data_IF_714747152933
#
_entry.id   IF_714747152933
#
_cell.length_a   1.000
_cell.length_b   1.000
_cell.length_c   1.000
_cell.angle_alpha   90.00
_cell.angle_beta   90.00
_cell.angle_gamma   90.00
#
_symmetry.space_group_name_H-M   'P 1'
#
loop_
_entity.id
_entity.type
_entity.pdbx_description
1 polymer ?
#
# COMPACT_ATOMS: atom_id res chain seq x y z
N UNK A 1 -30.74 1.21 -17.00
CA UNK A 1 -29.42 0.88 -16.97
C UNK A 1 -29.07 2.07 -15.32
N UNK A 2 -29.02 1.63 -14.67
CA UNK A 2 -28.61 2.46 -13.65
C UNK A 2 -27.37 3.32 -13.18
N UNK A 3 -27.28 4.79 -14.01
CA UNK A 3 -26.31 5.54 -13.33
C UNK A 3 -25.71 5.10 -12.35
N UNK A 4 -24.16 5.14 -12.14
CA UNK A 4 -23.56 4.97 -10.82
C UNK A 4 -22.92 6.55 -10.63
N UNK A 5 -23.65 7.04 -9.84
CA UNK A 5 -23.04 8.43 -9.23
C UNK A 5 -21.29 8.22 -8.87
N UNK A 6 -20.92 9.55 -9.58
CA UNK A 6 -19.33 9.65 -9.19
C UNK A 6 -19.17 10.20 -7.65
N UNK A 7 -18.21 9.91 -7.21
CA UNK A 7 -17.45 10.49 -5.82
C UNK A 7 -16.11 11.02 -5.53
N UNK A 8 -15.81 11.47 -5.01
CA UNK A 8 -14.59 12.42 -4.81
C UNK A 8 -13.41 11.30 -4.00
N UNK A 9 -12.31 11.69 -4.01
CA UNK A 9 -11.26 10.76 -3.43
C UNK A 9 -10.20 11.79 -3.38
N UNK A 10 -9.56 11.40 -1.88
CA UNK A 10 -8.42 12.30 -1.92
C UNK A 10 -7.07 11.71 -2.72
N UNK A 11 -6.49 12.23 -3.26
CA UNK A 11 -5.27 11.75 -4.20
C UNK A 11 -3.80 11.45 -3.43
N UNK A 12 -3.53 12.46 -2.42
CA UNK A 12 -2.79 11.56 -1.33
C UNK A 12 -3.34 11.39 -0.45
N UNK A 13 -2.81 10.29 -0.11
CA UNK A 13 -3.13 9.14 1.91
C UNK A 13 -1.40 9.36 2.45
N UNK A 14 -1.66 10.37 3.41
CA UNK A 14 -0.56 10.27 4.52
C UNK A 14 -1.28 8.86 5.89
N UNK A 15 0.08 7.69 5.87
CA UNK A 15 -0.40 6.60 7.02
C UNK A 15 -0.27 7.72 8.31
N UNK A 16 -0.83 7.30 8.99
CA UNK A 16 -0.96 7.58 10.34
C UNK A 16 -0.44 6.57 11.68
N UNK A 17 0.08 7.38 12.42
CA UNK A 17 0.72 5.83 13.43
C UNK A 17 1.76 5.45 13.02
N UNK A 18 2.95 5.49 12.31
CA UNK A 18 3.82 5.30 12.12
C UNK A 18 4.91 4.49 12.62
N UNK A 19 4.93 3.12 12.28
CA UNK A 19 6.34 2.63 13.40
C UNK A 19 7.06 2.13 12.41
N UNK A 20 8.46 1.70 12.64
CA UNK A 20 9.27 1.21 11.38
C UNK A 20 10.42 0.21 12.58
N UNK A 21 10.53 -1.15 12.48
CA UNK A 21 10.85 -1.85 13.11
C UNK A 21 12.10 -2.81 12.39
N UNK A 22 13.27 -2.71 12.11
CA UNK A 22 14.25 -3.39 10.79
C UNK A 22 14.87 -4.57 11.77
N UNK A 23 15.23 -5.99 11.64
CA UNK A 23 15.21 -6.89 12.44
C UNK A 23 16.01 -7.54 11.37
N UNK A 24 17.70 -6.91 11.69
CA UNK A 24 19.13 -7.19 11.00
C UNK A 24 19.39 -8.55 11.13
N UNK A 25 19.07 -9.34 11.58
CA UNK A 25 19.42 -11.04 11.34
C UNK A 25 18.45 -12.10 10.35
N UNK A 26 17.45 -11.21 10.79
CA UNK A 26 16.28 -11.81 9.15
C UNK A 26 16.10 -10.44 8.06
N UNK A 27 16.95 -9.69 8.02
CA UNK A 27 16.76 -8.55 7.05
C UNK A 27 15.53 -8.19 6.34
N UNK A 28 14.66 -8.09 7.57
CA UNK A 28 13.30 -7.81 7.31
C UNK A 28 12.80 -6.61 7.91
N UNK A 29 11.81 -5.85 7.53
CA UNK A 29 11.66 -4.84 8.04
C UNK A 29 9.91 -4.82 8.24
N UNK A 30 9.46 -4.31 9.39
CA UNK A 30 8.36 -4.53 10.03
C UNK A 30 7.90 -3.11 9.94
N UNK A 31 6.60 -2.87 9.68
CA UNK A 31 5.97 -1.63 9.46
C UNK A 31 4.36 -1.17 10.02
N UNK A 32 4.59 -0.59 11.05
CA UNK A 32 2.85 -0.69 11.64
C UNK A 32 1.94 0.65 11.29
N UNK A 33 1.44 0.84 10.42
CA UNK A 33 0.65 2.14 10.03
C UNK A 33 -1.12 2.29 10.05
N UNK A 34 -1.83 3.20 9.98
CA UNK A 34 -3.13 3.10 9.51
C UNK A 34 -3.63 4.19 8.48
N UNK A 35 -4.61 3.52 7.44
CA UNK A 35 -4.83 4.06 6.52
C UNK A 35 -6.21 4.65 6.36
N UNK A 36 -6.37 5.38 6.02
CA UNK A 36 -8.30 5.89 5.76
C UNK A 36 -8.99 4.93 5.52
N UNK A 37 -10.10 4.37 5.80
CA UNK A 37 -11.09 3.68 4.92
C UNK A 37 -10.91 3.93 3.23
N UNK A 38 -11.06 2.97 2.55
CA UNK A 38 -10.93 2.72 1.11
C UNK A 38 -9.42 3.18 0.53
N UNK A 39 -8.63 3.34 1.01
CA UNK A 39 -6.97 3.40 0.93
C UNK A 39 -6.26 1.49 1.21
N UNK A 40 -5.66 1.09 -0.03
CA UNK A 40 -5.44 0.31 0.37
C UNK A 40 -3.42 -0.04 0.66
N UNK A 41 -3.58 -1.07 1.55
CA UNK A 41 -2.09 -0.95 1.86
C UNK A 41 -0.87 -1.33 1.15
N UNK A 42 -1.06 -2.15 -0.16
CA UNK A 42 -0.70 -2.40 -0.84
C UNK A 42 -0.10 -1.32 -1.97
N UNK A 43 -1.06 -0.12 -2.49
CA UNK A 43 -0.26 1.10 -2.65
C UNK A 43 0.96 1.51 -1.97
N UNK A 44 0.22 1.36 -0.35
CA UNK A 44 1.42 2.24 0.19
C UNK A 44 2.96 1.49 0.04
N UNK A 45 2.86 -0.32 0.10
CA UNK A 45 3.86 -0.82 0.08
C UNK A 45 4.55 -1.19 -1.32
N UNK A 46 4.14 -0.57 -1.81
CA UNK A 46 4.64 -0.54 -3.94
C UNK A 46 5.40 0.84 -4.02
N UNK A 47 5.15 2.41 -3.05
CA UNK A 47 5.28 3.67 -3.02
C UNK A 47 6.77 3.16 -2.40
N UNK A 48 6.47 2.16 -1.30
CA UNK A 48 7.59 2.01 -0.58
C UNK A 48 9.16 1.44 -0.70
N UNK A 49 8.62 -0.08 -1.59
CA UNK A 49 9.76 -0.87 -2.71
C UNK A 49 9.67 -0.82 -4.07
N UNK A 50 9.11 1.02 -4.62
CA UNK A 50 9.49 1.68 -5.53
C UNK A 50 9.25 0.34 -7.03
N UNK A 51 8.09 -0.86 -6.63
CA UNK A 51 8.59 -1.96 -7.55
C UNK A 51 6.65 -2.75 -7.11
N UNK A 52 6.12 -3.00 -8.06
CA UNK A 52 5.13 -3.55 -7.84
C UNK A 52 4.94 -5.13 -7.54
N UNK A 53 3.70 -5.38 -6.99
CA UNK A 53 3.55 -6.07 -5.71
C UNK A 53 2.57 -7.10 -6.73
N UNK A 54 2.42 -6.75 -8.49
CA UNK A 54 2.03 -7.76 -8.92
C UNK A 54 2.62 -9.25 -9.33
N UNK A 55 2.00 -9.99 -9.56
CA UNK A 55 2.92 -11.16 -9.52
C UNK A 55 3.37 -11.28 -10.81
N UNK A 56 4.57 -11.69 -11.30
CA UNK A 56 5.61 -11.43 -12.64
C UNK A 56 4.35 -13.23 -13.30
N UNK A 57 4.22 -12.45 -14.54
CA UNK A 57 3.47 -13.83 -15.32
C UNK A 57 5.41 -14.78 -15.63
N UNK A 58 4.89 -15.78 -15.13
CA UNK A 58 6.09 -16.91 -15.93
C UNK A 58 5.73 -16.85 -17.07
N UNK A 59 6.33 -16.43 -17.84
CA UNK A 59 6.49 -16.55 -19.86
C UNK A 59 7.48 -18.24 -19.60
N UNK A 60 6.34 -18.83 -20.35
CA UNK A 60 6.53 -19.98 -20.66
C UNK A 60 7.16 -20.43 -22.14
#
# INVERSE_FOLDING_TARGET
>A
LYSLNGDRRYAWIFPKDLSLHYHTEKEELRINFYLPKGAYATTFLEEIGKSSLKPKKLER
#
